data_IF_388379005666
#
_entry.id   IF_388379005666
#
_cell.length_a   1.000
_cell.length_b   1.000
_cell.length_c   1.000
_cell.angle_alpha   90.00
_cell.angle_beta   90.00
_cell.angle_gamma   90.00
#
_symmetry.space_group_name_H-M   'P 1'
#
loop_
_entity.id
_entity.type
_entity.pdbx_description
1 polymer ?
#
# COMPACT_ATOMS: atom_id res chain seq x y z
N UNK A 1 9.91 13.94 2.11
CA UNK A 1 8.96 13.06 1.60
C UNK A 1 7.62 12.27 2.15
N UNK A 2 6.47 12.07 1.97
CA UNK A 2 5.40 11.22 2.46
C UNK A 2 5.67 9.82 1.69
N UNK A 3 5.27 8.78 2.31
CA UNK A 3 4.67 7.03 1.98
C UNK A 3 4.09 6.48 2.71
N UNK A 4 2.90 5.78 2.40
CA UNK A 4 2.24 4.92 3.21
C UNK A 4 2.77 3.25 2.89
N UNK A 5 3.21 2.64 4.12
CA UNK A 5 4.12 1.29 4.55
C UNK A 5 2.56 0.54 4.99
N UNK A 6 2.60 -0.56 3.88
CA UNK A 6 1.03 -1.50 3.98
C UNK A 6 2.27 -2.84 4.52
N UNK A 7 1.62 -3.38 5.48
CA UNK A 7 1.66 -4.39 6.19
C UNK A 7 0.63 -5.44 6.06
N UNK A 8 -0.06 -6.91 4.85
CA UNK A 8 -0.48 -7.40 4.76
C UNK A 8 -0.33 -8.88 5.48
N UNK A 9 -1.33 -9.69 6.44
CA UNK A 9 -0.91 -10.58 6.99
C UNK A 9 -2.00 -12.03 7.31
N UNK A 10 -2.42 -12.89 7.11
CA UNK A 10 -2.49 -14.12 7.75
C UNK A 10 -2.75 -14.76 9.03
N UNK A 11 -3.75 -13.65 9.79
CA UNK A 11 -3.25 -14.17 11.15
C UNK A 11 -4.17 -15.16 11.87
N UNK A 12 -5.24 -15.39 11.18
CA UNK A 12 -5.86 -17.00 10.94
C UNK A 12 -4.98 -17.74 11.27
N UNK A 13 -4.28 -18.13 10.66
CA UNK A 13 -3.17 -18.91 9.46
C UNK A 13 -3.94 -20.39 8.66
N UNK A 14 -5.20 -19.53 7.95
CA UNK A 14 -5.76 -19.67 7.10
C UNK A 14 -5.02 -20.22 5.55
N UNK A 15 -3.93 -19.96 5.55
CA UNK A 15 -3.19 -19.24 4.38
C UNK A 15 -3.79 -18.46 3.41
N UNK A 16 -4.35 -16.77 3.90
CA UNK A 16 -5.31 -16.48 3.40
C UNK A 16 -4.80 -14.86 3.79
N UNK A 17 -4.68 -13.99 3.53
CA UNK A 17 -4.82 -12.59 3.99
C UNK A 17 -6.11 -12.13 4.50
N UNK A 18 -6.21 -11.48 5.86
CA UNK A 18 -7.38 -11.27 6.59
C UNK A 18 -7.10 -10.14 7.03
N UNK A 19 -5.76 -9.58 7.04
CA UNK A 19 -5.32 -8.22 8.25
C UNK A 19 -4.70 -7.54 7.42
N UNK A 20 -5.10 -6.24 7.17
CA UNK A 20 -4.37 -5.08 6.24
C UNK A 20 -4.24 -4.09 7.52
N UNK A 21 -2.38 -3.43 7.10
CA UNK A 21 -2.20 -2.08 8.47
C UNK A 21 -1.49 -1.50 7.56
N UNK A 22 -1.91 -0.11 7.51
CA UNK A 22 -1.25 0.96 7.12
C UNK A 22 -0.89 2.06 7.89
N UNK A 23 0.34 2.43 7.63
CA UNK A 23 1.54 3.63 8.54
C UNK A 23 1.96 4.67 7.38
N UNK A 24 1.36 5.81 7.76
CA UNK A 24 1.69 6.72 6.90
C UNK A 24 2.82 7.61 7.66
N UNK A 25 3.61 7.68 6.76
CA UNK A 25 5.13 8.07 7.26
C UNK A 25 5.55 9.56 6.44
N UNK A 26 6.18 10.46 7.22
CA UNK A 26 7.13 11.49 6.50
C UNK A 26 8.46 11.22 6.86
N UNK A 27 8.71 11.55 5.90
CA UNK A 27 10.61 11.20 5.69
C UNK A 27 11.63 12.38 5.65
N UNK A 28 11.94 13.17 6.33
CA UNK A 28 13.01 14.17 6.55
C UNK A 28 14.46 13.91 6.05
N UNK A 29 15.02 14.12 5.31
CA UNK A 29 16.56 13.91 4.47
C UNK A 29 17.45 13.67 5.69
N UNK A 30 17.42 14.51 7.09
CA UNK A 30 17.79 14.60 8.30
C UNK A 30 17.59 13.94 9.53
N UNK A 31 16.45 13.55 9.26
CA UNK A 31 15.59 12.63 10.63
C UNK A 31 15.20 11.19 10.07
N UNK A 32 15.05 10.75 11.50
CA UNK A 32 14.36 8.84 11.04
C UNK A 32 12.83 9.35 10.42
N UNK A 33 12.42 8.30 9.95
CA UNK A 33 10.94 8.56 9.50
C UNK A 33 9.82 8.92 10.63
N UNK A 34 9.01 9.63 10.60
CA UNK A 34 8.45 9.89 11.83
C UNK A 34 7.06 9.34 10.96
N UNK A 35 6.14 8.30 11.91
CA UNK A 35 4.82 7.56 12.07
C UNK A 35 3.94 8.72 12.20
N UNK A 36 2.87 9.21 11.46
CA UNK A 36 2.04 10.23 11.18
C UNK A 36 0.66 9.38 11.43
N UNK A 37 0.21 8.83 10.96
CA UNK A 37 -1.05 8.61 11.08
C UNK A 37 -0.96 6.27 10.62
N UNK A 38 -1.99 5.76 11.42
CA UNK A 38 -2.46 4.54 11.19
C UNK A 38 -3.59 4.29 11.17
N UNK A 39 -3.57 3.02 10.20
CA UNK A 39 -4.89 2.33 9.67
C UNK A 39 -4.66 0.91 9.58
N UNK A 40 -6.00 0.36 10.71
CA UNK A 40 -6.11 -1.30 10.21
C UNK A 40 -7.21 -1.75 9.70
N UNK A 41 -7.44 -2.37 9.00
CA UNK A 41 -8.70 -3.22 8.78
C UNK A 41 -8.23 -4.67 8.37
N UNK A 42 -9.67 -5.19 9.09
CA UNK A 42 -9.60 -6.62 9.35
C UNK A 42 -11.01 -7.50 8.59
N UNK A 43 -10.61 -8.86 8.27
CA UNK A 43 -11.57 -9.92 7.56
C UNK A 43 -11.79 -10.59 8.48
N UNK A 44 -13.06 -10.60 9.05
CA UNK A 44 -13.07 -11.99 10.67
C UNK A 44 -13.53 -13.02 9.76
N UNK A 45 -14.23 -12.90 8.70
CA UNK A 45 -15.25 -14.30 8.57
C UNK A 45 -14.34 -14.93 7.27
N UNK A 46 -13.17 -14.33 6.67
CA UNK A 46 -11.80 -14.82 5.31
C UNK A 46 -12.98 -14.98 4.03
N UNK A 47 -13.96 -13.85 3.58
CA UNK A 47 -14.83 -14.08 2.70
C UNK A 47 -14.18 -13.14 2.18
N UNK A 48 -12.74 -12.55 2.30
CA UNK A 48 -11.82 -11.35 1.24
C UNK A 48 -12.36 -10.09 1.44
N UNK A 49 -13.14 -9.67 2.66
CA UNK A 49 -14.08 -8.42 2.83
C UNK A 49 -13.78 -8.17 4.30
N UNK A 50 -13.59 -6.87 4.60
CA UNK A 50 -13.14 -6.21 5.66
C UNK A 50 -14.31 -6.50 6.51
N UNK A 51 -14.20 -7.03 7.69
CA UNK A 51 -15.11 -6.48 8.90
C UNK A 51 -15.14 -5.72 10.05
N UNK A 52 -13.92 -5.65 10.21
CA UNK A 52 -13.66 -4.36 11.25
C UNK A 52 -12.64 -3.70 10.93
N UNK A 53 -12.33 -2.21 11.09
CA UNK A 53 -11.54 -1.33 10.78
C UNK A 53 -11.87 -0.52 11.84
N UNK A 54 -10.38 0.16 11.81
CA UNK A 54 -10.00 1.28 12.73
C UNK A 54 -9.32 2.36 11.76
N UNK A 55 -10.05 3.65 11.27
CA UNK A 55 -9.80 4.54 10.00
C UNK A 55 -8.92 5.88 10.39
N UNK A 56 -9.30 6.38 11.30
CA UNK A 56 -8.95 8.03 11.56
C UNK A 56 -9.24 8.69 10.40
N UNK A 57 -8.90 10.03 10.18
CA UNK A 57 -9.22 10.90 9.28
C UNK A 57 -8.00 10.37 8.31
N UNK A 58 -8.36 9.36 7.11
CA UNK A 58 -7.24 9.01 6.60
C UNK A 58 -6.69 9.64 4.99
N UNK A 59 -7.59 10.59 4.57
CA UNK A 59 -7.58 11.42 3.13
C UNK A 59 -7.15 12.35 3.93
N UNK A 60 -6.60 13.05 4.88
CA UNK A 60 -5.79 14.15 5.53
C UNK A 60 -6.97 15.20 5.43
N UNK A 61 -7.76 15.14 5.38
CA UNK A 61 -8.92 16.13 5.15
C UNK A 61 -9.14 17.27 6.13
N UNK A 62 -8.94 16.90 7.34
CA UNK A 62 -8.94 17.33 8.31
C UNK A 62 -10.19 16.62 9.53
N UNK A 63 -10.96 15.95 8.82
CA UNK A 63 -12.00 15.19 9.38
C UNK A 63 -12.27 13.89 9.89
N UNK A 64 -12.41 13.18 10.57
CA UNK A 64 -12.65 11.43 10.18
C UNK A 64 -14.06 11.67 9.85
N UNK A 65 -14.54 10.70 8.42
CA UNK A 65 -15.94 10.94 7.67
C UNK A 65 -16.08 9.08 7.19
N UNK A 66 -17.23 8.92 6.93
CA UNK A 66 -17.72 7.97 6.14
C UNK A 66 -16.84 7.83 4.92
N UNK A 67 -15.83 8.69 4.61
CA UNK A 67 -15.45 8.47 3.08
C UNK A 67 -14.42 7.88 3.41
N UNK A 68 -13.66 8.61 4.73
CA UNK A 68 -12.34 7.79 5.07
C UNK A 68 -12.64 6.49 5.30
N UNK A 69 -13.59 5.68 6.33
CA UNK A 69 -13.85 4.27 6.19
C UNK A 69 -14.01 3.66 5.16
N UNK A 70 -14.62 4.11 3.80
CA UNK A 70 -15.00 3.42 2.75
C UNK A 70 -13.87 3.62 1.54
N UNK A 71 -13.03 4.62 1.89
CA UNK A 71 -11.89 4.44 1.56
C UNK A 71 -10.87 3.63 1.65
N UNK A 72 -10.69 3.44 3.15
CA UNK A 72 -9.81 2.67 3.51
C UNK A 72 -10.18 0.93 3.29
N UNK A 73 -11.67 0.66 3.34
CA UNK A 73 -12.48 -0.43 3.10
C UNK A 73 -12.18 -0.98 1.38
N UNK A 74 -12.36 0.06 0.91
CA UNK A 74 -11.66 -0.48 -0.49
C UNK A 74 -10.45 -0.44 -1.04
N UNK A 75 -9.36 0.20 -0.19
CA UNK A 75 -8.17 -0.23 -0.03
C UNK A 75 -8.08 -1.56 0.23
N UNK A 76 -8.32 -1.83 1.75
CA UNK A 76 -8.06 -3.01 2.16
C UNK A 76 -8.36 -4.37 1.50
N UNK A 77 -9.31 -4.27 1.06
CA UNK A 77 -10.29 -5.68 0.27
C UNK A 77 -9.40 -5.29 -0.87
N UNK A 78 -8.76 -4.18 -1.80
CA UNK A 78 -7.62 -4.86 -2.95
C UNK A 78 -6.52 -5.42 -1.94
N UNK A 79 -5.99 -4.62 -1.30
CA UNK A 79 -4.37 -5.38 -0.52
C UNK A 79 -4.67 -6.47 -0.10
N UNK A 80 -6.24 -7.49 0.09
CA UNK A 80 -6.34 -8.57 0.86
C UNK A 80 -6.37 -9.41 -0.68
N UNK A 81 -6.23 -9.13 -1.45
CA UNK A 81 -6.04 -10.20 -2.80
C UNK A 81 -4.28 -10.29 -3.38
N UNK A 82 -3.66 -10.13 -2.57
CA UNK A 82 -2.03 -9.87 -2.78
C UNK A 82 -2.05 -10.95 -1.93
N UNK A 83 -1.13 -12.06 -2.69
CA UNK A 83 0.09 -13.13 -2.36
C UNK A 83 1.21 -12.78 -2.16
N UNK A 84 1.53 -11.72 -1.38
CA UNK A 84 2.16 -10.96 -0.83
C UNK A 84 2.32 -10.29 0.56
N UNK A 85 1.54 -11.69 1.48
CA UNK A 85 1.82 -11.07 2.84
C UNK A 85 2.42 -12.15 3.72
N UNK A 86 2.09 -11.53 5.11
CA UNK A 86 3.14 -12.45 5.91
C UNK A 86 2.32 -13.33 7.09
N UNK A 87 2.69 -14.57 7.21
CA UNK A 87 2.30 -15.51 8.12
C UNK A 87 1.90 -15.27 9.59
N UNK A 88 0.82 -14.98 9.83
CA UNK A 88 0.55 -14.66 11.30
C UNK A 88 0.62 -12.84 11.90
N UNK A 89 1.35 -12.79 12.80
CA UNK A 89 1.60 -11.72 12.63
C UNK A 89 3.17 -10.92 12.77
N UNK A 90 3.60 -12.06 11.95
CA UNK A 90 4.86 -11.22 11.31
C UNK A 90 4.90 -9.86 10.57
N UNK A 91 5.79 -9.32 10.54
CA UNK A 91 6.26 -7.80 9.43
C UNK A 91 7.68 -8.14 8.83
N UNK A 92 7.64 -9.09 8.20
CA UNK A 92 8.38 -9.82 7.40
C UNK A 92 8.53 -9.18 5.93
N UNK A 93 7.73 -9.00 5.35
CA UNK A 93 6.99 -8.28 4.30
C UNK A 93 6.74 -6.60 4.47
N UNK A 94 6.80 -6.18 3.57
CA UNK A 94 6.01 -5.20 3.56
C UNK A 94 5.52 -4.58 1.92
N UNK A 95 4.84 -3.38 1.81
CA UNK A 95 4.79 -2.67 0.18
C UNK A 95 4.48 -1.07 1.23
N UNK A 96 5.57 -0.67 0.27
CA UNK A 96 5.50 1.14 -0.12
C UNK A 96 4.88 1.31 -0.64
N UNK A 97 4.18 2.93 -0.88
CA UNK A 97 3.68 3.73 -2.13
C UNK A 97 4.18 5.01 -1.90
N UNK A 98 4.40 5.37 -2.65
CA UNK A 98 4.65 6.64 -2.59
C UNK A 98 4.67 7.72 -4.38
N UNK A 99 4.54 9.13 -4.23
CA UNK A 99 4.51 9.77 -5.64
C UNK A 99 6.37 9.72 -5.96
N UNK A 100 6.47 9.13 -6.68
CA UNK A 100 8.01 9.46 -7.51
C UNK A 100 8.54 10.61 -8.35
N UNK A 101 7.25 10.87 -8.87
CA UNK A 101 7.49 12.24 -9.66
C UNK A 101 6.38 13.18 -9.94
N UNK A 102 5.79 13.89 -9.51
CA UNK A 102 5.35 15.44 -9.53
C UNK A 102 4.94 15.93 -11.10
N UNK A 103 4.22 16.39 -11.97
CA UNK A 103 4.49 17.99 -12.58
C UNK A 103 4.85 19.04 -12.17
N UNK A 104 4.94 19.77 -13.06
CA UNK A 104 4.90 21.45 -13.11
C UNK A 104 3.92 22.22 -11.74
N UNK A 105 3.05 22.02 -11.80
CA UNK A 105 1.62 22.09 -10.96
C UNK A 105 1.33 21.36 -9.67
N UNK A 106 2.67 20.26 -9.39
CA UNK A 106 2.96 19.68 -8.13
C UNK A 106 1.47 18.58 -7.97
N UNK A 107 1.06 18.20 -9.10
CA UNK A 107 0.29 17.06 -9.41
C UNK A 107 1.05 15.38 -9.71
N UNK A 108 0.46 14.92 -8.86
CA UNK A 108 1.30 13.17 -8.62
C UNK A 108 1.01 12.96 -10.24
N UNK A 109 1.70 12.45 -10.96
CA UNK A 109 2.36 11.62 -12.16
C UNK A 109 3.01 9.98 -12.17
N UNK A 110 3.45 9.76 -11.35
CA UNK A 110 3.83 8.74 -10.88
C UNK A 110 3.99 8.40 -9.78
N UNK A 111 3.28 7.01 -9.32
CA UNK A 111 3.12 6.51 -8.13
C UNK A 111 4.15 5.00 -7.97
N UNK A 112 5.13 5.24 -7.09
CA UNK A 112 6.21 3.63 -7.55
C UNK A 112 5.72 2.87 -6.31
N UNK A 113 5.53 2.01 -6.28
CA UNK A 113 5.13 0.42 -5.29
C UNK A 113 6.40 -0.13 -5.01
N UNK A 114 7.29 0.25 -3.65
CA UNK A 114 7.95 -0.65 -2.99
C UNK A 114 7.77 -2.02 -2.57
N UNK A 115 8.49 -3.14 -2.53
CA UNK A 115 8.16 -4.26 -2.12
C UNK A 115 9.55 -4.53 -1.00
N UNK A 116 9.55 -4.74 0.38
CA UNK A 116 10.52 -5.28 0.68
C UNK A 116 9.94 -6.23 1.85
N UNK A 117 11.63 -7.25 1.96
CA UNK A 117 11.58 -8.36 2.92
C UNK A 117 12.70 -8.34 3.73
N UNK A 118 12.27 -8.39 5.12
CA UNK A 118 13.28 -8.56 6.08
C UNK A 118 14.48 -10.01 5.60
N UNK A 119 15.76 -9.75 5.38
CA UNK A 119 16.49 -10.61 5.75
C UNK A 119 16.75 -11.20 7.10
N UNK A 120 16.22 -12.20 7.21
CA UNK A 120 16.28 -12.93 8.47
C UNK A 120 15.99 -11.87 9.81
N UNK A 121 16.13 -12.66 11.08
CA UNK A 121 15.85 -12.11 12.28
C UNK A 121 17.20 -10.96 13.01
N UNK A 122 16.43 -9.68 12.77
CA UNK A 122 17.10 -8.32 12.69
C UNK A 122 18.27 -7.81 11.65
N UNK A 123 17.76 -8.44 10.44
CA UNK A 123 18.52 -7.92 9.27
C UNK A 123 17.47 -6.56 8.70
N UNK A 124 18.29 -5.93 8.14
CA UNK A 124 17.63 -4.11 7.45
C UNK A 124 16.51 -4.86 6.14
N UNK A 125 15.43 -4.35 6.01
CA UNK A 125 14.87 -4.22 4.94
C UNK A 125 15.17 -4.61 3.23
N UNK A 126 15.49 -5.57 3.07
CA UNK A 126 15.15 -5.00 1.92
C UNK A 126 14.32 -5.21 -0.09
N UNK A 127 14.71 -4.34 -0.79
CA UNK A 127 14.09 -4.10 -1.81
C UNK A 127 14.51 -5.20 -2.55
N UNK A 128 13.03 -5.92 -2.75
CA UNK A 128 12.46 -7.00 -3.54
C UNK A 128 12.28 -7.00 -4.83
N UNK A 129 10.89 -6.52 -5.24
CA UNK A 129 10.43 -5.83 -6.18
C UNK A 129 10.18 -4.07 -6.24
N UNK A 130 10.05 -3.77 -7.87
CA UNK A 130 9.88 -2.09 -7.42
C UNK A 130 8.72 -2.41 -8.46
N UNK A 131 7.71 -1.58 -8.38
CA UNK A 131 6.41 -1.25 -9.91
C UNK A 131 6.12 0.07 -9.72
N UNK A 132 5.86 0.62 -11.01
CA UNK A 132 5.67 2.26 -11.43
C UNK A 132 4.13 2.59 -11.98
N UNK A 133 3.19 2.88 -11.66
CA UNK A 133 2.14 3.12 -12.53
C UNK A 133 2.13 4.71 -12.44
N UNK A 134 1.73 5.35 -13.66
CA UNK A 134 2.12 6.70 -14.27
C UNK A 134 1.03 7.02 -15.01
N UNK A 135 0.56 8.25 -14.98
CA UNK A 135 -0.60 8.97 -15.88
C UNK A 135 0.38 9.54 -16.89
N UNK A 136 0.88 8.72 -18.30
CA UNK A 136 1.23 8.80 -19.36
C UNK A 136 0.96 9.49 -20.40
N UNK A 137 -0.18 9.64 -20.73
CA UNK A 137 -1.57 10.14 -21.49
C UNK A 137 -1.85 11.74 -20.89
N UNK A 138 -2.02 12.13 -19.69
CA UNK A 138 -2.60 13.10 -18.69
C UNK A 138 -3.84 13.03 -18.78
N UNK A 139 -4.62 11.58 -19.22
CA UNK A 139 -5.68 11.24 -19.12
C UNK A 139 -6.39 11.49 -17.32
N UNK A 140 -5.35 11.78 -16.75
CA UNK A 140 -5.73 11.60 -14.91
C UNK A 140 -5.88 10.57 -14.42
N UNK A 141 -5.44 9.12 -14.88
CA UNK A 141 -5.36 7.70 -15.05
C UNK A 141 -3.73 7.41 -14.42
N UNK A 142 -3.76 6.79 -13.65
CA UNK A 142 -2.72 5.56 -13.83
C UNK A 142 -2.43 4.80 -14.54
N UNK A 143 -1.40 4.81 -15.48
CA UNK A 143 -1.21 3.06 -15.89
C UNK A 143 -0.02 2.80 -15.81
N UNK A 144 -0.02 1.07 -15.68
CA UNK A 144 1.30 0.37 -15.76
C UNK A 144 2.66 0.79 -16.57
N UNK A 145 3.61 1.42 -15.74
CA UNK A 145 4.39 1.61 -16.70
C UNK A 145 4.92 0.27 -16.79
N UNK A 146 5.45 -0.26 -18.23
CA UNK A 146 5.95 -1.61 -18.96
C UNK A 146 6.38 -2.26 -17.76
N UNK A 147 6.24 -3.20 -17.42
CA UNK A 147 7.35 -4.42 -16.23
C UNK A 147 8.85 -4.75 -16.75
N UNK A 148 9.06 -4.65 -15.79
CA UNK A 148 10.87 -4.66 -16.81
C UNK A 148 10.50 -6.68 -16.68
N UNK A 149 11.29 -6.76 -17.88
CA UNK A 149 10.80 -8.27 -18.30
C UNK A 149 11.18 -9.47 -17.20
N UNK A 150 11.74 -8.89 -16.14
CA UNK A 150 11.98 -10.20 -15.10
C UNK A 150 11.02 -10.00 -14.28
N UNK A 151 9.91 -11.32 -14.05
CA UNK A 151 9.90 -11.54 -12.86
C UNK A 151 8.60 -12.35 -12.71
N UNK A 152 8.92 -13.75 -12.65
CA UNK A 152 7.46 -14.44 -12.08
C UNK A 152 7.02 -14.45 -10.44
N UNK A 153 7.44 -13.31 -10.00
CA UNK A 153 6.88 -13.28 -8.10
C UNK A 153 5.35 -12.70 -8.57
N UNK A 154 4.62 -12.57 -9.21
CA UNK A 154 3.41 -11.70 -9.03
C UNK A 154 2.91 -12.01 -10.27
N UNK A 155 1.55 -13.03 -9.70
CA UNK A 155 0.54 -13.14 -11.07
C UNK A 155 -0.21 -12.01 -11.53
N UNK A 156 -1.13 -12.44 -12.30
CA UNK A 156 -2.04 -11.56 -13.33
C UNK A 156 -2.86 -10.78 -12.16
N UNK A 157 -3.47 -11.38 -10.72
CA UNK A 157 -4.12 -10.84 -9.89
C UNK A 157 -3.39 -10.04 -8.96
N UNK A 158 -2.34 -10.23 -8.55
CA UNK A 158 -1.61 -9.17 -7.83
C UNK A 158 -0.90 -7.93 -8.97
N UNK A 159 -0.60 -7.96 -10.22
CA UNK A 159 -0.38 -7.07 -10.93
C UNK A 159 -1.17 -6.14 -11.06
N UNK A 160 -2.67 -6.54 -11.14
CA UNK A 160 -4.06 -5.67 -11.57
C UNK A 160 -4.32 -4.94 -10.12
N UNK A 161 -3.58 -5.44 -8.93
CA UNK A 161 -4.15 -5.15 -7.32
C UNK A 161 -3.04 -4.12 -6.53
N UNK A 162 -1.88 -4.88 -7.74
CA UNK A 162 -1.18 -3.37 -7.43
C UNK A 162 -1.66 -2.16 -7.94
N UNK A 163 -1.50 -2.17 -9.42
CA UNK A 163 -2.37 -0.97 -10.27
C UNK A 163 -3.52 -0.29 -9.54
N UNK A 164 -4.61 -0.93 -8.69
CA UNK A 164 -5.82 -0.46 -8.02
C UNK A 164 -5.20 0.41 -6.64
N UNK A 165 -4.39 -0.66 -6.01
CA UNK A 165 -3.77 0.12 -4.64
C UNK A 165 -3.30 1.36 -5.21
N UNK A 166 -2.12 1.74 -6.22
CA UNK A 166 -1.59 2.93 -6.69
C UNK A 166 -2.34 3.69 -6.90
N UNK A 167 -3.56 3.69 -7.43
CA UNK A 167 -4.94 4.76 -7.66
C UNK A 167 -5.57 4.82 -6.73
N UNK A 168 -6.10 4.09 -5.60
CA UNK A 168 -6.81 4.23 -4.22
C UNK A 168 -5.79 5.09 -3.55
N UNK A 169 -4.12 5.19 -3.30
CA UNK A 169 -3.19 5.69 -2.38
C UNK A 169 -3.06 7.01 -2.96
N UNK A 170 -3.38 7.79 -4.23
CA UNK A 170 -3.39 8.85 -4.54
C UNK A 170 -4.64 9.56 -3.73
N UNK A 171 -5.66 9.13 -3.08
CA UNK A 171 -7.23 9.16 -2.63
C UNK A 171 -6.65 9.48 -1.16
N UNK A 172 -5.45 8.97 -0.48
CA UNK A 172 -5.20 9.61 0.33
C UNK A 172 -4.78 10.89 0.88
N UNK A 173 -4.49 11.02 0.17
CA UNK A 173 -3.80 12.51 -0.64
C UNK A 173 -2.22 12.92 0.92
N UNK A 174 -2.02 11.81 0.55
CA UNK A 174 -0.85 11.81 1.81
C UNK A 174 0.53 11.45 0.85
N UNK A 175 1.31 12.92 0.37
CA UNK A 175 2.38 12.61 -0.95
C UNK A 175 3.08 14.19 -0.55
#
# INVERSE_FOLDING_TARGET
MRYVKVIVQDRTENDRADTVKLYFFQRDPDLPDELMHQAVAFDATADGAVDFQSTGDIDFNGASTLRDRRLLKTFANEALKLSWFNRGEGAGRSLNFYVSRYDELGTPREVRSDFFQRSSSGGKDKLVYSSTAGDQDCDGGLDPLAPDDQFELFDTVDQQTIHALSKLYLRFNWH
#
